data_IF_281594527601
#
_entry.id   IF_281594527601
#
_cell.length_a   1.000
_cell.length_b   1.000
_cell.length_c   1.000
_cell.angle_alpha   90.00
_cell.angle_beta   90.00
_cell.angle_gamma   90.00
#
_symmetry.space_group_name_H-M   'P 1'
#
loop_
_entity.id
_entity.type
_entity.pdbx_description
1 polymer ?
#
# COMPACT_ATOMS: atom_id res chain seq x y z
N UNK A 1 -2.02 29.27 5.31
CA UNK A 1 -1.43 27.98 5.70
C UNK A 1 -2.61 26.80 5.28
N UNK A 2 -2.05 25.79 4.84
CA UNK A 2 -3.31 24.60 4.47
C UNK A 2 -3.65 24.16 6.37
N UNK A 3 -5.34 24.10 6.42
CA UNK A 3 -5.37 23.55 7.75
C UNK A 3 -5.48 21.99 7.82
N UNK A 4 -5.39 21.48 7.08
CA UNK A 4 -4.93 19.96 6.85
C UNK A 4 -4.16 18.97 6.24
N UNK A 5 -2.64 19.96 6.25
CA UNK A 5 -1.42 19.41 4.93
C UNK A 5 -1.19 18.32 5.35
N UNK A 6 -1.25 16.98 6.51
CA UNK A 6 -0.66 16.07 6.46
C UNK A 6 -1.76 15.13 5.62
N UNK A 7 -3.49 15.35 6.49
CA UNK A 7 -4.25 14.46 5.55
C UNK A 7 -4.06 14.89 3.84
N UNK A 8 -4.03 15.97 3.75
CA UNK A 8 -4.07 16.13 2.17
C UNK A 8 -3.38 15.19 1.31
N UNK A 9 -1.87 15.67 1.87
CA UNK A 9 -0.23 14.87 1.25
C UNK A 9 -0.79 13.19 1.40
N UNK A 10 -1.62 12.72 2.15
CA UNK A 10 -1.97 11.04 2.59
C UNK A 10 -2.84 10.81 1.65
N UNK A 11 -4.10 11.71 1.14
CA UNK A 11 -5.04 11.43 0.44
C UNK A 11 -4.05 11.12 -1.15
N UNK A 12 -3.73 12.24 -1.35
CA UNK A 12 -3.05 12.48 -2.83
C UNK A 12 -1.89 11.25 -2.54
N UNK A 13 -1.15 10.71 -1.87
CA UNK A 13 -0.13 9.25 -1.65
C UNK A 13 -0.83 7.97 -2.21
N UNK A 14 -2.28 8.17 -1.54
CA UNK A 14 -2.91 7.03 -1.82
C UNK A 14 -3.95 7.16 -3.11
N UNK A 15 -4.18 8.34 -3.77
CA UNK A 15 -5.20 8.29 -5.14
C UNK A 15 -3.84 8.04 -5.98
N UNK A 16 -2.46 8.88 -6.06
CA UNK A 16 -2.00 8.11 -7.66
C UNK A 16 -1.67 6.76 -7.62
N UNK A 17 -1.48 6.14 -6.52
CA UNK A 17 -1.33 4.59 -7.20
C UNK A 17 -2.88 3.40 -7.70
N UNK A 18 -3.97 4.46 -6.55
CA UNK A 18 -5.14 3.61 -6.70
C UNK A 18 -5.38 4.31 -7.75
N UNK A 19 -5.55 5.54 -9.00
CA UNK A 19 -5.98 5.89 -9.76
C UNK A 19 -5.07 5.05 -11.13
N UNK A 20 -3.98 5.03 -10.82
CA UNK A 20 -2.97 4.84 -11.98
C UNK A 20 -3.33 2.80 -11.95
N UNK A 21 -3.83 1.96 -10.76
CA UNK A 21 -3.92 0.77 -10.80
C UNK A 21 -5.16 0.84 -11.47
N UNK A 22 -6.58 1.44 -10.99
CA UNK A 22 -7.68 1.40 -11.87
C UNK A 22 -7.36 2.00 -13.35
N UNK A 23 -6.67 3.09 -13.90
CA UNK A 23 -6.71 3.11 -15.07
C UNK A 23 -5.94 1.77 -15.89
N UNK A 24 -5.01 1.09 -15.42
CA UNK A 24 -4.30 0.33 -16.46
C UNK A 24 -5.06 -1.20 -16.14
N UNK A 25 -5.80 -1.52 -15.10
CA UNK A 25 -7.02 -2.33 -15.26
C UNK A 25 -8.18 -2.03 -16.26
N UNK A 26 -8.57 -0.83 -16.31
CA UNK A 26 -9.42 -0.41 -17.70
C UNK A 26 -9.07 -0.28 -18.95
N UNK A 27 -7.32 -0.33 -18.90
CA UNK A 27 -7.32 -0.17 -20.45
C UNK A 27 -6.32 -1.55 -20.71
N UNK A 28 -6.88 -2.47 -20.18
CA UNK A 28 -6.39 -3.96 -20.06
C UNK A 28 -7.25 -5.56 -20.38
N UNK A 29 -7.66 -5.14 -21.43
CA UNK A 29 -9.22 -6.45 -21.82
C UNK A 29 -8.73 -7.69 -21.29
N UNK A 30 -6.90 -8.22 -20.93
CA UNK A 30 -6.75 -9.51 -20.65
C UNK A 30 -6.77 -9.51 -19.15
N UNK A 31 -7.18 -8.82 -18.54
CA UNK A 31 -6.97 -8.72 -16.91
C UNK A 31 -7.95 -9.28 -16.39
N UNK A 32 -8.05 -10.27 -15.40
CA UNK A 32 -8.74 -11.16 -14.88
C UNK A 32 -8.48 -10.91 -13.04
N UNK A 33 -8.89 -9.74 -12.57
CA UNK A 33 -9.19 -9.92 -10.88
C UNK A 33 -8.95 -11.07 -10.25
N UNK A 34 -9.44 -12.16 -11.04
CA UNK A 34 -9.44 -13.60 -9.94
C UNK A 34 -8.30 -14.19 -10.48
N UNK A 35 -7.70 -13.80 -11.46
CA UNK A 35 -7.28 -15.05 -12.12
C UNK A 35 -5.07 -14.32 -12.06
N UNK A 36 -5.43 -13.38 -12.11
CA UNK A 36 -3.92 -11.96 -12.26
C UNK A 36 -3.55 -11.95 -10.56
N UNK A 37 -2.13 -11.33 -10.53
CA UNK A 37 -1.69 -10.32 -9.97
C UNK A 37 -1.95 -8.80 -10.16
N UNK A 38 -2.05 -7.50 -9.46
CA UNK A 38 -2.11 -6.56 -9.61
C UNK A 38 -0.76 -6.27 -10.51
N UNK A 39 0.29 -6.91 -10.06
CA UNK A 39 1.96 -6.29 -10.26
C UNK A 39 1.78 -6.81 -12.33
N UNK A 40 1.23 -7.86 -12.65
CA UNK A 40 1.18 -8.42 -13.50
C UNK A 40 0.74 -7.16 -14.45
N UNK A 41 0.05 -6.20 -14.41
CA UNK A 41 -0.42 -5.07 -15.00
C UNK A 41 1.37 -3.79 -15.24
N UNK A 42 2.33 -4.59 -14.23
CA UNK A 42 3.61 -3.35 -14.31
C UNK A 42 4.67 -4.68 -15.43
N UNK A 43 4.11 -5.84 -15.75
CA UNK A 43 5.24 -6.21 -16.62
C UNK A 43 5.96 -5.54 -17.80
N UNK A 44 6.89 -5.00 -17.65
CA UNK A 44 7.43 -3.75 -18.79
C UNK A 44 7.55 -4.22 -19.91
N UNK A 45 7.65 -5.64 -20.00
CA UNK A 45 7.73 -6.36 -21.47
C UNK A 45 6.38 -6.65 -22.31
N UNK A 46 5.63 -6.87 -21.40
CA UNK A 46 4.46 -7.65 -21.56
C UNK A 46 3.03 -6.57 -22.06
N UNK A 47 3.01 -5.97 -21.12
CA UNK A 47 2.41 -4.95 -20.45
C UNK A 47 2.05 -3.80 -20.98
N UNK A 48 1.41 -3.36 -22.19
CA UNK A 48 1.19 -1.89 -22.57
C UNK A 48 0.79 -1.04 -21.25
N UNK A 49 0.34 -1.27 -20.40
CA UNK A 49 -0.21 -0.04 -19.51
C UNK A 49 0.86 -0.17 -18.20
N UNK A 50 1.90 -1.34 -18.13
CA UNK A 50 3.12 -1.06 -17.17
C UNK A 50 3.80 0.42 -16.93
N UNK A 51 3.71 1.31 -18.18
CA UNK A 51 4.62 3.01 -17.71
C UNK A 51 3.34 3.78 -16.40
N UNK A 52 2.30 2.92 -16.68
CA UNK A 52 1.33 3.91 -16.24
C UNK A 52 1.24 2.97 -14.61
N UNK A 53 0.89 2.17 -14.49
CA UNK A 53 1.29 1.41 -13.25
C UNK A 53 2.39 1.35 -12.27
N UNK A 54 3.56 1.02 -13.02
CA UNK A 54 4.66 1.44 -12.14
C UNK A 54 5.25 2.82 -11.49
N UNK A 55 4.50 4.06 -12.69
CA UNK A 55 5.10 5.56 -12.08
C UNK A 55 4.13 5.56 -11.21
N UNK A 56 2.94 5.03 -11.34
CA UNK A 56 1.82 4.94 -10.47
C UNK A 56 2.11 4.70 -8.86
N UNK A 57 2.61 3.53 -8.92
CA UNK A 57 3.32 3.02 -7.67
C UNK A 57 4.91 3.64 -7.20
N UNK A 58 5.86 3.92 -7.68
CA UNK A 58 6.86 4.09 -7.52
C UNK A 58 6.68 5.95 -6.92
N UNK A 59 5.75 6.71 -7.95
CA UNK A 59 5.71 8.43 -7.32
C UNK A 59 4.76 7.82 -6.02
N UNK A 60 3.77 6.71 -5.88
CA UNK A 60 2.61 6.62 -4.64
C UNK A 60 3.56 6.41 -3.56
N UNK A 61 5.04 5.27 -3.29
CA UNK A 61 5.37 5.17 -2.15
C UNK A 61 6.06 5.88 -2.07
N UNK A 62 6.43 6.75 -2.93
CA UNK A 62 7.31 8.38 -2.37
C UNK A 62 7.06 9.20 -1.99
N UNK A 63 5.59 9.28 -2.26
CA UNK A 63 4.45 10.47 -1.31
C UNK A 63 4.19 9.67 -0.27
N UNK A 64 3.93 8.68 0.01
CA UNK A 64 3.89 7.75 1.67
C UNK A 64 5.22 7.83 2.37
N UNK A 65 6.44 7.68 1.46
CA UNK A 65 7.49 8.08 2.43
C UNK A 65 7.69 9.35 3.14
N UNK A 66 7.46 10.38 1.86
CA UNK A 66 7.57 11.52 2.75
C UNK A 66 6.64 11.88 3.56
N UNK A 67 5.29 11.72 3.36
CA UNK A 67 4.65 11.77 4.73
C UNK A 67 4.24 11.34 5.45
N UNK A 68 5.03 9.93 5.56
CA UNK A 68 5.98 9.04 6.83
C UNK A 68 6.93 10.08 7.89
N UNK A 69 8.16 9.92 6.85
CA UNK A 69 9.11 10.87 7.29
C UNK A 69 8.59 12.50 7.98
N UNK A 70 8.05 13.20 7.05
CA UNK A 70 7.71 14.96 7.46
C UNK A 70 6.62 14.68 8.71
N UNK A 71 5.80 14.05 8.73
CA UNK A 71 4.25 14.15 9.24
C UNK A 71 4.33 13.04 10.51
N UNK A 72 3.86 11.74 10.20
CA UNK A 72 4.13 10.77 11.37
C UNK A 72 5.13 10.94 12.20
N UNK A 73 6.17 11.20 12.01
CA UNK A 73 7.28 11.32 13.00
C UNK A 73 7.20 12.36 14.09
N UNK A 74 6.34 13.23 13.70
CA UNK A 74 5.89 14.19 14.93
C UNK A 74 5.07 13.49 16.15
N UNK A 75 4.13 12.22 15.59
CA UNK A 75 3.80 11.34 16.18
C UNK A 75 4.11 10.87 17.02
N UNK A 76 4.69 9.75 16.59
CA UNK A 76 4.86 8.27 16.77
C UNK A 76 6.48 7.66 15.32
N UNK A 77 7.36 8.14 16.11
CA UNK A 77 8.49 7.63 15.57
C UNK A 77 8.72 6.38 14.68
N UNK A 78 8.21 5.42 15.30
CA UNK A 78 8.19 3.81 14.91
C UNK A 78 6.87 3.63 13.87
N UNK A 79 6.04 4.51 14.04
CA UNK A 79 5.06 4.42 12.77
C UNK A 79 5.70 5.18 11.61
N UNK A 80 6.22 6.37 11.73
CA UNK A 80 6.93 7.32 11.20
C UNK A 80 8.20 5.84 9.69
N UNK A 81 8.63 5.05 10.86
CA UNK A 81 9.63 4.44 10.32
C UNK A 81 8.77 2.87 9.45
N UNK A 82 7.52 2.44 9.86
CA UNK A 82 6.97 1.88 9.62
C UNK A 82 6.20 2.24 8.16
N UNK A 83 5.55 3.16 7.90
CA UNK A 83 5.51 3.77 6.94
C UNK A 83 6.37 4.46 5.78
N UNK A 84 7.86 4.30 6.03
CA UNK A 84 8.50 4.72 5.36
C UNK A 84 8.88 3.62 4.67
N UNK A 85 8.96 2.54 5.82
CA UNK A 85 9.31 0.85 4.76
C UNK A 85 8.21 0.76 4.16
N UNK A 86 7.10 1.22 4.12
CA UNK A 86 6.26 0.81 3.04
C UNK A 86 6.19 1.42 1.83
N UNK A 87 6.37 2.70 2.09
CA UNK A 87 6.46 3.51 0.80
C UNK A 87 7.68 3.21 -0.29
N UNK A 88 9.16 2.75 0.52
CA UNK A 88 10.25 2.45 0.10
C UNK A 88 9.84 1.03 -0.68
N UNK A 89 9.40 -0.34 0.15
CA UNK A 89 9.03 -1.00 -0.85
C UNK A 89 7.65 -1.32 -1.61
N UNK A 90 7.30 -0.21 -1.88
CA UNK A 90 6.02 0.24 -3.09
C UNK A 90 7.02 0.23 -4.49
N UNK A 91 7.83 1.35 -3.82
CA UNK A 91 8.91 1.82 -5.00
C UNK A 91 9.67 0.22 -5.61
N UNK A 92 10.39 -0.18 -4.63
CA UNK A 92 11.08 -1.70 -5.03
C UNK A 92 9.86 -2.66 -6.21
N UNK A 93 8.31 -2.47 -5.27
CA UNK A 93 7.65 -3.45 -6.38
C UNK A 93 7.27 -2.51 -7.85
N UNK A 94 7.67 -1.35 -8.31
CA UNK A 94 7.33 -0.75 -9.30
C UNK A 94 8.44 -0.99 -10.20
N UNK A 95 9.99 -0.41 -9.48
CA UNK A 95 11.07 -0.80 -9.98
C UNK A 95 11.34 -2.28 -10.37
N UNK A 96 11.80 -3.59 -9.33
CA UNK A 96 11.61 -4.62 -9.58
C UNK A 96 10.21 -5.17 -10.09
N UNK A 97 9.92 -4.69 -11.39
CA UNK A 97 8.94 -5.42 -12.07
C UNK A 97 8.98 -7.44 -12.10
N UNK A 98 7.70 -8.01 -12.81
CA UNK A 98 7.31 -9.07 -12.76
C UNK A 98 8.39 -9.55 -13.95
N UNK A 99 9.27 -8.32 -14.69
CA UNK A 99 10.48 -9.19 -15.06
C UNK A 99 11.77 -9.82 -14.27
N UNK A 100 11.67 -9.07 -13.17
CA UNK A 100 12.90 -9.94 -12.81
C UNK A 100 12.52 -11.05 -11.37
N UNK A 101 11.08 -11.95 -11.76
CA UNK A 101 10.94 -13.11 -11.42
C UNK A 101 11.29 -13.47 -9.78
N UNK A 102 12.12 -14.00 -9.45
CA UNK A 102 12.44 -13.83 -7.95
C UNK A 102 12.39 -12.63 -7.12
N UNK A 103 13.11 -11.73 -7.45
CA UNK A 103 13.40 -10.71 -6.54
C UNK A 103 11.83 -9.70 -6.93
N UNK A 104 11.58 -9.26 -7.51
CA UNK A 104 9.81 -8.99 -7.52
C UNK A 104 9.03 -9.70 -6.73
N UNK A 105 8.97 -11.04 -6.46
CA UNK A 105 8.19 -11.77 -5.63
C UNK A 105 8.64 -10.91 -4.32
N UNK A 106 10.20 -11.38 -3.94
CA UNK A 106 10.92 -10.43 -2.63
C UNK A 106 10.30 -9.08 -2.29
N UNK A 107 10.23 -8.83 -3.15
CA UNK A 107 10.03 -7.31 -2.82
C UNK A 107 8.32 -7.04 -2.38
N UNK A 108 7.22 -7.74 -3.39
CA UNK A 108 5.88 -8.06 -2.66
C UNK A 108 6.10 -8.37 -1.77
N UNK A 109 6.61 -9.79 -1.51
CA UNK A 109 6.36 -9.99 0.42
C UNK A 109 6.61 -8.86 1.15
N UNK A 110 8.13 -8.24 1.11
CA UNK A 110 8.28 -7.66 1.77
C UNK A 110 7.13 -6.30 1.96
N UNK A 111 6.92 -5.51 0.90
CA UNK A 111 5.84 -4.57 1.05
C UNK A 111 4.97 -5.26 1.64
N UNK A 112 4.21 -6.52 1.63
CA UNK A 112 2.64 -6.84 2.08
C UNK A 112 2.84 -6.93 3.82
N UNK A 113 4.25 -7.31 4.24
CA UNK A 113 4.43 -7.65 5.04
C UNK A 113 5.12 -6.36 6.38
N UNK A 114 5.35 -5.24 5.47
CA UNK A 114 5.59 -3.97 6.03
C UNK A 114 4.32 -3.47 5.91
N UNK A 115 3.00 -3.50 5.28
CA UNK A 115 2.03 -3.14 5.80
C UNK A 115 1.20 -3.75 6.95
N UNK A 116 1.31 -5.20 6.93
CA UNK A 116 0.85 -5.97 7.82
C UNK A 116 1.61 -5.77 9.58
N UNK A 117 2.88 -5.05 9.37
CA UNK A 117 3.61 -4.18 10.26
C UNK A 117 3.31 -3.06 10.40
N UNK A 118 2.67 -2.47 9.84
CA UNK A 118 2.46 -0.96 10.06
C UNK A 118 1.13 -1.15 10.74
N UNK A 119 0.26 -1.67 10.50
CA UNK A 119 -1.08 -2.43 11.14
C UNK A 119 -0.68 -2.75 12.51
N UNK A 120 0.03 -3.70 13.24
CA UNK A 120 0.51 -4.43 14.15
C UNK A 120 0.99 -3.13 15.19
N UNK A 121 1.88 -2.47 14.78
CA UNK A 121 2.09 -0.97 14.98
C UNK A 121 1.22 -0.39 15.74
N UNK A 122 0.55 0.54 14.70
CA UNK A 122 -0.76 1.13 15.20
C UNK A 122 -1.80 0.12 16.47
N UNK A 123 -2.31 -1.08 16.03
CA UNK A 123 -3.01 -1.79 16.90
C UNK A 123 -2.11 -1.53 18.28
N UNK A 124 -0.84 -1.69 18.21
CA UNK A 124 -0.40 -1.91 19.67
C UNK A 124 -0.50 -0.82 20.76
N UNK A 125 -0.05 0.69 19.60
CA UNK A 125 -0.10 2.02 20.00
C UNK A 125 -1.40 2.38 20.73
N UNK A 126 -2.30 2.54 19.78
CA UNK A 126 -3.59 3.09 20.06
C UNK A 126 -4.68 1.97 20.51
N UNK A 127 -4.68 0.79 20.86
CA UNK A 127 -5.13 -0.71 21.33
C UNK A 127 -6.69 -0.43 20.64
N UNK A 128 -6.58 -0.31 19.26
CA UNK A 128 -7.56 -0.43 18.37
C UNK A 128 -8.16 -1.69 17.76
N UNK A 129 -9.40 -2.49 18.19
CA UNK A 129 -9.24 -3.80 18.03
C UNK A 129 -9.84 -3.68 16.22
N UNK A 130 -10.33 -2.90 15.63
CA UNK A 130 -10.63 -2.66 14.43
C UNK A 130 -9.26 -2.79 13.75
N UNK A 131 -7.93 -2.04 13.71
CA UNK A 131 -7.11 -2.61 13.47
C UNK A 131 -6.37 -3.89 12.97
N UNK A 132 -6.17 -4.73 14.46
CA UNK A 132 -6.55 -5.61 14.64
C UNK A 132 -7.07 -6.55 13.82
N UNK A 133 -8.56 -6.89 13.47
CA UNK A 133 -9.21 -7.46 12.41
C UNK A 133 -8.76 -7.22 11.05
N UNK A 134 -8.88 -5.81 10.80
CA UNK A 134 -7.83 -5.96 9.24
C UNK A 134 -6.68 -6.24 9.47
N UNK A 135 -5.91 -6.26 10.08
CA UNK A 135 -4.74 -7.18 10.02
C UNK A 135 -5.38 -8.46 9.64
N UNK A 136 -6.11 -9.18 10.37
CA UNK A 136 -6.57 -10.59 10.49
C UNK A 136 -6.91 -11.00 9.13
N UNK A 137 -7.87 -10.00 8.62
CA UNK A 137 -8.62 -9.91 7.28
C UNK A 137 -7.60 -10.16 6.45
N UNK A 138 -6.16 -9.22 6.45
CA UNK A 138 -5.17 -9.51 5.45
C UNK A 138 -4.56 -10.63 5.37
N UNK A 139 -4.10 -11.59 6.78
CA UNK A 139 -3.91 -12.28 6.82
C UNK A 139 -4.37 -13.60 6.22
N UNK A 140 -5.64 -13.40 6.64
CA UNK A 140 -6.84 -14.46 6.11
C UNK A 140 -6.65 -14.51 4.39
N UNK A 141 -6.87 -13.34 3.75
CA UNK A 141 -6.74 -13.49 2.04
C UNK A 141 -5.30 -14.10 1.67
N UNK A 142 -4.48 -13.72 2.48
CA UNK A 142 -3.39 -14.56 1.50
C UNK A 142 -3.03 -15.85 2.38
N UNK A 143 -3.59 -15.87 3.30
CA UNK A 143 -3.89 -17.30 3.84
C UNK A 143 -4.80 -18.68 2.85
N UNK A 144 -6.20 -17.49 2.37
CA UNK A 144 -7.02 -18.67 1.38
C UNK A 144 -6.70 -18.67 -0.14
N UNK A 145 -5.33 -17.58 -0.34
CA UNK A 145 -4.63 -17.61 -1.63
C UNK A 145 -3.56 -18.44 -1.70
N UNK A 146 -2.43 -18.59 -0.86
CA UNK A 146 -1.52 -19.58 -0.75
C UNK A 146 -1.39 -20.62 -0.37
N UNK A 147 -2.72 -21.17 0.25
CA UNK A 147 -2.89 -22.69 0.42
C UNK A 147 -4.28 -23.41 -0.11
N UNK A 148 -5.20 -22.51 -0.46
CA UNK A 148 -6.21 -23.00 -1.50
C UNK A 148 -6.63 -22.42 -3.06
N UNK A 149 -5.43 -21.54 -2.72
CA UNK A 149 -5.66 -20.97 -4.65
C UNK A 149 -7.08 -20.03 -4.37
N UNK A 150 -7.46 -19.75 -3.72
CA UNK A 150 -8.95 -18.61 -4.02
C UNK A 150 -8.49 -17.30 -3.11
N UNK A 151 -8.59 -16.09 -4.19
CA UNK A 151 -8.59 -16.90 -5.87
C UNK A 151 -7.32 -17.32 -6.19
N UNK A 152 -7.22 -17.60 -7.53
CA UNK A 152 -6.09 -18.32 -8.30
C UNK A 152 -5.02 -17.29 -8.49
N UNK A 153 -5.26 -15.64 -8.95
CA UNK A 153 -4.36 -15.07 -8.77
C UNK A 153 -4.11 -14.14 -7.82
N UNK A 154 -3.29 -12.80 -6.90
CA UNK A 154 -2.92 -12.55 -6.36
C UNK A 154 -3.49 -11.18 -6.29
N UNK A 155 -4.10 -10.90 -7.25
CA UNK A 155 -5.25 -9.50 -7.37
C UNK A 155 -5.96 -9.12 -5.88
N UNK A 156 -6.91 -9.93 -5.62
CA UNK A 156 -7.47 -9.91 -4.44
C UNK A 156 -6.95 -9.75 -3.10
N UNK A 157 -6.19 -10.88 -2.92
CA UNK A 157 -5.31 -10.43 -0.80
C UNK A 157 -4.88 -9.31 -1.37
N UNK A 158 -3.81 -9.07 -2.59
CA UNK A 158 -3.28 -7.70 -2.48
C UNK A 158 -4.05 -6.23 -2.56
N UNK A 159 -5.34 -6.38 -2.53
CA UNK A 159 -6.39 -5.34 -2.85
C UNK A 159 -7.32 -5.33 -1.32
N UNK A 160 -7.51 -6.58 -0.92
CA UNK A 160 -7.55 -5.80 0.27
C UNK A 160 -6.90 -5.70 1.74
N UNK A 161 -5.23 -6.34 1.15
CA UNK A 161 -4.12 -5.51 2.10
C UNK A 161 -4.04 -4.24 2.30
N UNK A 162 -4.29 -3.87 0.94
CA UNK A 162 -4.10 -2.42 0.40
C UNK A 162 -5.70 -2.05 1.07
N UNK A 163 -7.06 -2.04 0.98
CA UNK A 163 -7.88 -1.41 1.44
C UNK A 163 -8.15 -1.55 2.78
N UNK A 164 -7.59 -2.88 3.79
CA UNK A 164 -8.01 -2.74 5.43
C UNK A 164 -7.10 -1.49 6.00
N UNK A 165 -5.70 -1.22 5.22
CA UNK A 165 -4.96 -0.40 6.06
C UNK A 165 -5.25 0.96 5.73
N UNK A 166 -5.33 1.33 5.11
CA UNK A 166 -6.20 3.23 3.91
C UNK A 166 -6.93 3.44 5.62
N UNK A 167 -7.87 2.92 5.99
CA UNK A 167 -8.78 3.75 7.06
C UNK A 167 -7.80 4.52 8.15
N UNK A 168 -6.85 3.45 8.58
CA UNK A 168 -5.78 3.72 9.77
C UNK A 168 -4.40 4.59 9.19
N UNK A 169 -4.10 4.48 8.04
CA UNK A 169 -3.03 5.46 7.44
C UNK A 169 -3.59 7.01 7.55
N UNK A 170 -5.11 6.97 7.22
CA UNK A 170 -5.66 8.14 6.99
C UNK A 170 -5.80 8.62 8.50
N UNK A 171 -6.37 7.74 9.22
CA UNK A 171 -6.69 8.21 10.72
C UNK A 171 -5.12 8.92 11.08
N UNK A 172 -4.21 7.92 11.09
CA UNK A 172 -3.10 8.63 11.47
C UNK A 172 -2.68 10.15 11.16
N UNK A 173 -2.69 10.08 9.94
CA UNK A 173 -2.39 11.41 9.11
C UNK A 173 -3.86 12.73 10.11
N UNK A 174 -4.85 12.44 10.22
CA UNK A 174 -5.74 12.79 10.96
C UNK A 174 -5.65 13.28 12.15
N UNK A 175 -4.86 12.66 12.84
CA UNK A 175 -4.28 12.81 14.26
C UNK A 175 -3.61 13.59 14.23
N UNK A 176 -2.36 13.75 13.30
CA UNK A 176 -1.48 14.14 13.17
C UNK A 176 -1.85 16.22 13.15
N UNK A 177 -2.71 16.27 12.27
CA UNK A 177 -2.96 17.99 11.96
C UNK A 177 -3.73 18.30 13.34
N UNK A 178 -4.71 17.36 13.82
CA UNK A 178 -5.35 17.45 15.32
C UNK A 178 -4.48 18.04 16.38
N UNK A 179 -3.10 17.25 16.00
CA UNK A 179 -2.29 17.53 17.10
C UNK A 179 -1.46 19.06 17.15
N UNK A 180 -1.51 19.29 15.39
CA UNK A 180 -0.56 20.49 15.13
C UNK A 180 -1.76 21.79 15.89
N UNK A 181 -3.03 21.33 15.91
CA UNK A 181 -3.76 22.70 15.78
C UNK A 181 -4.45 22.98 17.28
N UNK A 182 -4.12 22.11 18.22
CA UNK A 182 -4.67 21.93 19.67
C UNK A 182 -3.31 21.48 20.66
N UNK A 183 -2.88 22.38 20.85
CA UNK A 183 -1.46 22.10 21.26
C UNK A 183 -1.75 21.88 23.06
#
# INVERSE_FOLDING_TARGET
>A
MLRYPALLLSIISLSIPLISIAVSIAASDWFSIADNALSDLGHAIRSPVAPIFNFGLSLGGLLVSIVSVLHFNRMHKVLSIGGALVGYTLILVAVFDEVYQNLHFTVSVAFFLSLAFMLLIYTYLYRNPLSLLALTLGLLSWMLHLYYRIPRGAAIPELISIAVVIPFYIDLARRVDLAMYDP
#
